data_IF_662598595183
#
_entry.id   IF_662598595183
#
_cell.length_a   1.000
_cell.length_b   1.000
_cell.length_c   1.000
_cell.angle_alpha   90.00
_cell.angle_beta   90.00
_cell.angle_gamma   90.00
#
_symmetry.space_group_name_H-M   'P 1'
#
loop_
_entity.id
_entity.type
_entity.pdbx_description
1 polymer ?
#
# COMPACT_ATOMS: atom_id res chain seq x y z
N UNK A 1 21.60 -69.94 -1.82
CA UNK A 1 22.06 -68.68 -1.58
C UNK A 1 20.90 -67.46 -2.03
N UNK A 2 20.24 -66.86 -1.38
CA UNK A 2 19.51 -65.98 -1.99
C UNK A 2 20.08 -64.67 -1.71
N UNK A 3 20.03 -63.95 -3.02
CA UNK A 3 20.88 -62.68 -2.84
C UNK A 3 19.28 -61.70 -3.15
N UNK A 4 19.12 -61.47 -2.10
CA UNK A 4 17.41 -60.40 -1.25
C UNK A 4 18.56 -58.60 -2.29
N UNK A 5 17.83 -57.81 -3.41
CA UNK A 5 18.15 -57.09 -3.12
C UNK A 5 17.19 -56.23 -2.83
N UNK A 6 17.19 -55.28 -1.96
CA UNK A 6 16.29 -54.43 -1.24
C UNK A 6 16.79 -53.10 -2.51
N UNK A 7 15.45 -53.15 -3.22
CA UNK A 7 14.89 -51.96 -4.01
C UNK A 7 14.41 -51.07 -3.23
N UNK A 8 15.36 -49.62 -2.81
CA UNK A 8 15.09 -48.37 -1.95
C UNK A 8 14.42 -47.60 -3.26
N UNK A 9 12.82 -47.42 -2.67
CA UNK A 9 11.98 -47.32 -3.24
C UNK A 9 12.36 -45.42 -3.32
N UNK A 10 12.87 -44.64 -3.64
CA UNK A 10 13.08 -43.01 -3.21
C UNK A 10 12.06 -42.65 -3.88
N UNK A 11 10.97 -42.12 -2.70
CA UNK A 11 9.61 -41.62 -3.20
C UNK A 11 10.03 -40.12 -2.81
N UNK A 12 10.26 -39.95 -4.27
CA UNK A 12 10.42 -38.05 -4.23
C UNK A 12 9.13 -37.28 -3.52
N UNK A 13 8.95 -36.97 -2.48
CA UNK A 13 8.14 -35.90 -2.99
C UNK A 13 8.08 -34.42 -2.97
N UNK A 14 7.61 -34.30 -4.38
CA UNK A 14 7.34 -32.87 -4.87
C UNK A 14 6.40 -32.04 -4.22
N UNK A 15 7.28 -31.39 -2.60
CA UNK A 15 6.71 -30.20 -2.30
C UNK A 15 6.16 -28.82 -3.64
N UNK A 16 5.09 -29.01 -4.07
CA UNK A 16 4.50 -28.15 -4.92
C UNK A 16 4.37 -26.66 -3.49
N UNK A 17 4.94 -25.99 -3.62
CA UNK A 17 5.08 -24.98 -3.30
C UNK A 17 3.93 -24.25 -3.90
N UNK A 18 2.48 -23.82 -3.28
CA UNK A 18 1.47 -23.38 -3.82
C UNK A 18 1.94 -21.60 -3.56
N UNK A 19 2.46 -20.68 -4.33
CA UNK A 19 2.54 -19.55 -4.16
C UNK A 19 0.96 -19.06 -4.00
N UNK A 20 0.50 -19.02 -3.06
CA UNK A 20 -0.91 -18.01 -3.17
C UNK A 20 -0.20 -16.66 -3.80
N UNK A 21 -0.56 -16.72 -4.91
CA UNK A 21 -0.94 -15.16 -5.53
C UNK A 21 -1.72 -14.27 -5.08
N UNK A 22 -1.12 -13.05 -4.35
CA UNK A 22 -1.58 -12.66 -3.88
C UNK A 22 -2.81 -11.73 -5.15
N UNK A 23 -4.12 -11.38 -4.88
CA UNK A 23 -5.13 -11.17 -5.78
C UNK A 23 -4.22 -9.15 -6.06
N UNK A 24 -3.52 -9.52 -6.96
CA UNK A 24 -2.90 -8.42 -7.48
C UNK A 24 -3.97 -7.94 -8.79
N UNK A 25 -4.67 -6.52 -8.90
CA UNK A 25 -4.87 -6.17 -9.34
C UNK A 25 -3.88 -4.82 -10.48
N UNK A 26 -3.58 -5.34 -11.49
CA UNK A 26 -2.98 -4.40 -12.37
C UNK A 26 -3.08 -2.90 -12.28
N UNK A 27 -4.76 -2.63 -12.44
CA UNK A 27 -5.12 -1.45 -12.99
C UNK A 27 -4.92 -1.19 -14.70
N UNK A 28 -4.68 0.12 -14.81
CA UNK A 28 -5.49 1.32 -13.69
C UNK A 28 -6.95 1.58 -13.80
N UNK A 29 -7.03 1.56 -12.35
CA UNK A 29 -8.40 2.20 -12.08
C UNK A 29 -8.51 3.31 -11.60
N UNK A 30 -9.56 4.14 -12.30
CA UNK A 30 -9.34 5.50 -12.14
C UNK A 30 -10.37 5.63 -10.50
N UNK A 31 -10.17 7.13 -10.71
CA UNK A 31 -10.68 7.71 -8.95
C UNK A 31 -10.61 8.65 -8.66
N UNK A 32 -11.77 9.21 -7.84
CA UNK A 32 -11.91 10.42 -7.35
C UNK A 32 -11.67 10.44 -6.12
N UNK A 33 -10.92 11.91 -5.27
CA UNK A 33 -10.38 11.25 -4.16
C UNK A 33 -11.48 12.28 -3.53
N UNK A 34 -12.13 11.63 -2.69
CA UNK A 34 -13.27 12.05 -1.89
C UNK A 34 -12.53 12.98 -0.45
N UNK A 35 -11.75 12.33 0.37
CA UNK A 35 -11.01 12.79 1.49
C UNK A 35 -9.47 12.05 1.38
N UNK A 36 -8.72 13.32 2.19
CA UNK A 36 -7.07 12.90 2.98
C UNK A 36 -7.60 12.15 3.91
N UNK A 37 -7.23 11.18 4.37
CA UNK A 37 -7.63 10.52 5.71
C UNK A 37 -6.49 10.49 6.75
N UNK A 38 -5.83 10.16 5.99
CA UNK A 38 -3.82 10.23 6.89
C UNK A 38 -2.98 10.78 5.94
N UNK A 39 -1.56 10.66 6.28
CA UNK A 39 -0.48 11.07 5.57
C UNK A 39 0.12 10.48 4.76
N UNK A 40 -0.46 8.96 4.52
CA UNK A 40 -0.74 8.13 3.12
C UNK A 40 -1.79 7.22 3.31
N UNK A 41 -2.74 7.54 3.44
CA UNK A 41 -4.45 7.18 3.06
C UNK A 41 -5.38 8.12 2.67
N UNK A 42 -6.07 7.98 1.65
CA UNK A 42 -7.09 8.26 0.81
C UNK A 42 -8.26 7.47 0.72
N UNK A 43 -9.45 8.66 0.80
CA UNK A 43 -10.70 7.66 0.76
C UNK A 43 -10.90 8.37 -0.85
N UNK A 44 -11.43 7.44 -1.68
CA UNK A 44 -11.52 7.72 -2.74
C UNK A 44 -12.72 6.65 -3.82
N UNK A 45 -13.55 7.47 -4.41
CA UNK A 45 -14.44 6.91 -5.36
C UNK A 45 -13.80 6.27 -6.30
N UNK A 46 -13.77 4.75 -6.39
CA UNK A 46 -12.83 4.06 -7.72
C UNK A 46 -14.09 3.46 -8.43
N UNK A 47 -13.88 3.99 -9.93
CA UNK A 47 -14.91 3.12 -10.54
C UNK A 47 -13.92 2.38 -11.79
N UNK A 48 -13.95 0.98 -11.43
CA UNK A 48 -13.14 -0.11 -12.06
C UNK A 48 -14.03 -0.73 -13.15
N UNK A 49 -15.60 -0.29 -13.65
CA UNK A 49 -16.11 -0.55 -14.73
C UNK A 49 -16.88 0.46 -14.70
N UNK A 50 -17.49 0.54 -16.12
CA UNK A 50 -18.57 1.56 -16.73
C UNK A 50 -20.00 1.53 -15.68
N UNK A 51 -20.18 2.40 -15.14
CA UNK A 51 -21.70 2.58 -13.96
C UNK A 51 -21.56 1.62 -12.68
N UNK A 52 -19.92 1.03 -12.51
CA UNK A 52 -19.53 1.21 -10.99
C UNK A 52 -19.08 1.96 -10.47
N UNK A 53 -19.63 2.39 -8.99
CA UNK A 53 -19.01 3.43 -8.39
C UNK A 53 -18.93 2.54 -7.14
N UNK A 54 -17.80 2.81 -6.19
CA UNK A 54 -17.58 1.92 -4.78
C UNK A 54 -16.88 2.72 -3.99
N UNK A 55 -17.10 3.75 -2.71
CA UNK A 55 -16.23 3.79 -2.27
C UNK A 55 -14.57 3.46 -1.65
N UNK A 56 -13.25 3.29 -1.64
CA UNK A 56 -12.52 2.21 -0.45
C UNK A 56 -11.53 3.24 -0.19
N UNK A 57 -10.97 2.96 0.76
CA UNK A 57 -9.90 3.75 1.64
C UNK A 57 -8.56 3.05 0.94
N UNK A 58 -7.61 3.91 0.17
CA UNK A 58 -6.30 3.30 -0.27
C UNK A 58 -4.64 3.81 0.69
N UNK A 59 -4.46 2.93 0.58
CA UNK A 59 -3.29 3.43 1.14
C UNK A 59 -2.05 3.09 0.24
N UNK A 60 -1.19 4.29 0.13
CA UNK A 60 -0.41 4.51 -0.60
C UNK A 60 0.47 3.66 -0.20
N UNK A 61 1.28 2.56 -1.96
CA UNK A 61 1.76 1.92 -1.76
C UNK A 61 3.64 2.70 -1.37
N UNK A 62 4.41 1.75 -0.95
CA UNK A 62 6.16 1.99 -0.42
C UNK A 62 6.33 3.03 0.68
N UNK A 63 5.30 3.61 0.90
CA UNK A 63 5.11 4.90 1.56
C UNK A 63 4.82 4.43 3.39
N UNK A 64 5.18 5.42 4.42
CA UNK A 64 4.09 5.15 5.84
C UNK A 64 4.47 6.42 6.43
N UNK A 65 3.91 7.36 6.48
CA UNK A 65 3.46 8.66 6.99
C UNK A 65 3.33 8.59 8.66
N UNK A 66 4.25 9.35 9.33
CA UNK A 66 3.83 9.66 10.89
C UNK A 66 2.53 9.91 11.29
N UNK A 67 2.70 9.47 12.62
CA UNK A 67 1.35 8.96 13.41
C UNK A 67 0.59 10.39 13.80
N UNK A 68 -0.61 10.46 12.85
CA UNK A 68 -1.59 11.89 13.72
C UNK A 68 -1.98 11.77 14.84
N UNK A 69 -2.27 10.61 15.71
CA UNK A 69 -2.78 10.64 17.01
C UNK A 69 -1.74 9.85 17.74
N UNK A 70 0.05 10.37 17.67
CA UNK A 70 0.88 9.76 18.38
C UNK A 70 0.88 10.43 19.36
N UNK A 71 1.54 10.06 20.71
CA UNK A 71 1.69 10.94 22.09
C UNK A 71 2.83 11.93 21.69
N UNK A 72 3.73 11.73 20.84
CA UNK A 72 4.75 12.82 20.35
C UNK A 72 4.43 13.57 20.04
N UNK A 73 4.47 15.01 20.53
CA UNK A 73 4.25 16.13 19.71
C UNK A 73 4.80 16.75 18.26
N UNK A 74 6.13 16.04 18.40
CA UNK A 74 6.76 16.31 17.55
C UNK A 74 6.59 15.22 16.18
N UNK A 75 6.07 14.09 16.44
CA UNK A 75 5.30 13.12 15.14
C UNK A 75 4.07 13.16 14.84
N UNK A 76 3.30 13.64 15.66
CA UNK A 76 2.29 13.88 15.35
C UNK A 76 1.97 15.66 14.35
N UNK A 77 3.29 16.60 14.68
CA UNK A 77 3.21 17.87 13.49
C UNK A 77 4.00 17.31 12.58
N UNK A 78 4.50 16.76 12.11
CA UNK A 78 5.18 15.91 11.12
C UNK A 78 4.09 15.14 10.12
N UNK A 79 3.17 14.09 11.04
CA UNK A 79 2.14 13.68 10.42
C UNK A 79 0.98 14.69 9.57
N UNK A 80 1.20 15.53 10.49
CA UNK A 80 0.22 17.07 10.08
C UNK A 80 0.55 17.74 9.00
N UNK A 81 2.04 17.67 8.79
CA UNK A 81 2.74 18.39 7.81
C UNK A 81 2.57 16.99 6.70
N UNK A 82 2.82 15.65 6.12
CA UNK A 82 2.86 15.01 5.56
C UNK A 82 1.05 15.18 4.93
N UNK A 83 -0.05 14.95 5.57
CA UNK A 83 -1.26 15.10 5.32
C UNK A 83 -1.53 16.72 4.85
N UNK A 84 -0.99 17.28 5.10
CA UNK A 84 -1.18 19.21 4.38
C UNK A 84 -0.87 18.71 3.16
N UNK A 85 0.24 18.05 2.90
CA UNK A 85 0.89 17.83 1.50
C UNK A 85 0.21 17.10 0.78
N UNK A 86 0.06 15.98 1.10
CA UNK A 86 -1.32 15.01 0.40
C UNK A 86 -2.53 15.39 0.02
N UNK A 87 -3.11 16.63 0.97
CA UNK A 87 -4.59 17.54 0.79
C UNK A 87 -3.59 18.53 -0.36
N UNK A 88 -2.75 19.17 -0.55
CA UNK A 88 -2.60 20.00 -1.57
C UNK A 88 -2.90 19.09 -2.94
N UNK A 89 -1.81 17.98 -2.75
CA UNK A 89 -1.81 17.63 -4.30
C UNK A 89 -3.10 16.85 -4.78
N UNK A 90 -3.93 16.38 -3.41
CA UNK A 90 -5.57 16.08 -4.07
C UNK A 90 -6.06 17.13 -4.44
N UNK A 91 -5.71 18.29 -3.48
CA UNK A 91 -6.74 20.10 -4.72
C UNK A 91 -6.42 19.84 -5.93
N UNK A 92 -4.96 19.36 -6.43
CA UNK A 92 -4.25 19.97 -7.75
C UNK A 92 -4.77 19.18 -8.73
N UNK A 93 -4.96 17.44 -8.18
CA UNK A 93 -5.18 16.80 -9.20
C UNK A 93 -6.59 15.44 -8.49
N UNK A 94 -7.82 15.97 -8.71
CA UNK A 94 -8.79 15.97 -7.69
C UNK A 94 -9.22 13.92 -8.32
N UNK A 95 -8.54 13.83 -9.70
CA UNK A 95 -9.13 12.54 -10.43
C UNK A 95 -7.51 12.08 -10.14
N UNK A 96 -7.16 10.74 -10.00
CA UNK A 96 -5.93 9.79 -9.90
C UNK A 96 -6.13 8.20 -10.71
N UNK A 97 -4.63 7.52 -11.14
CA UNK A 97 -5.03 6.09 -11.32
C UNK A 97 -4.39 5.64 -9.85
N UNK A 98 -5.31 4.32 -9.93
CA UNK A 98 -5.06 3.19 -9.03
C UNK A 98 -4.06 2.75 -9.94
N UNK A 99 -3.00 2.04 -9.41
CA UNK A 99 -2.09 0.42 -10.28
C UNK A 99 -1.79 0.21 -8.86
N UNK A 100 -1.52 -1.14 -9.17
CA UNK A 100 -0.66 -2.71 -8.71
C UNK A 100 -1.60 -2.56 -7.02
N UNK A 101 -2.67 -2.72 -7.13
CA UNK A 101 -4.20 -2.75 -6.28
C UNK A 101 -3.86 -4.07 -5.78
N UNK A 102 -3.66 -4.93 -4.35
CA UNK A 102 -3.76 -5.37 -3.67
C UNK A 102 -4.92 -5.13 -2.19
N UNK A 103 -5.28 -6.19 -1.78
CA UNK A 103 -6.03 -6.46 -0.36
C UNK A 103 -4.94 -5.91 0.67
N UNK A 104 -5.34 -5.12 1.66
CA UNK A 104 -4.36 -5.07 2.73
C UNK A 104 -5.08 -6.22 4.06
N UNK A 105 -3.67 -6.64 4.75
CA UNK A 105 -3.60 -7.63 5.79
C UNK A 105 -4.99 -7.66 6.60
N UNK A 106 -5.55 -6.19 6.32
CA UNK A 106 -7.01 -6.91 7.85
C UNK A 106 -8.07 -6.50 7.25
N UNK A 107 -8.26 -6.41 5.90
CA UNK A 107 -9.72 -6.11 4.96
C UNK A 107 -10.12 -4.57 5.64
N UNK A 108 -10.59 -4.10 4.59
CA UNK A 108 -10.83 -2.62 4.91
C UNK A 108 -10.04 -1.63 4.10
N UNK A 109 -9.01 -1.60 3.31
CA UNK A 109 -8.45 -0.48 3.24
C UNK A 109 -7.68 -1.32 1.47
N UNK A 110 -7.21 -1.04 0.40
CA UNK A 110 -6.77 -1.61 -0.40
C UNK A 110 -5.02 -1.05 -0.49
N UNK A 111 -4.32 -1.76 -1.07
CA UNK A 111 -2.86 -0.79 -1.27
C UNK A 111 -2.84 -0.85 -2.96
N UNK A 112 -2.02 0.20 -3.15
CA UNK A 112 -2.20 0.95 -4.57
C UNK A 112 -0.54 2.12 -4.28
N UNK A 113 -0.60 2.10 -5.97
CA UNK A 113 0.33 2.86 -6.21
C UNK A 113 -1.00 3.73 -6.79
N UNK A 114 -0.74 5.19 -6.65
CA UNK A 114 -1.24 6.47 -6.92
C UNK A 114 -0.68 7.62 -7.53
N UNK A 115 -1.43 7.58 -8.78
CA UNK A 115 -0.21 8.68 -10.13
C UNK A 115 -1.60 9.55 -10.16
N UNK A 116 -1.02 10.79 -10.28
CA UNK A 116 -1.84 11.86 -10.21
C UNK A 116 -2.00 12.05 -11.86
N UNK A 117 -2.87 12.90 -12.35
CA UNK A 117 -3.64 13.50 -13.64
C UNK A 117 -2.37 13.61 -14.13
N UNK A 118 -1.18 14.26 -13.95
CA UNK A 118 0.17 14.73 -14.61
C UNK A 118 0.99 13.96 -14.69
N UNK A 119 0.81 12.36 -14.44
CA UNK A 119 1.23 11.13 -14.48
C UNK A 119 2.97 11.19 -13.33
N UNK A 120 2.55 11.78 -12.50
CA UNK A 120 3.46 11.91 -11.33
C UNK A 120 2.94 10.62 -10.11
N UNK A 121 3.95 10.31 -9.18
CA UNK A 121 3.71 9.62 -8.37
C UNK A 121 3.43 10.51 -6.98
N UNK A 122 2.10 10.05 -6.70
CA UNK A 122 2.33 10.77 -5.10
C UNK A 122 3.38 10.27 -3.85
N UNK A 123 3.27 9.12 -3.97
CA UNK A 123 4.30 8.63 -2.88
C UNK A 123 5.89 8.71 -3.43
N UNK A 124 5.91 9.23 -4.15
CA UNK A 124 7.51 9.81 -4.98
C UNK A 124 7.84 11.31 -4.38
N UNK A 125 6.81 11.95 -4.78
CA UNK A 125 6.29 13.67 -4.02
C UNK A 125 6.50 13.54 -2.80
N UNK A 126 5.71 12.55 -1.95
CA UNK A 126 5.53 12.85 -0.51
C UNK A 126 7.49 12.13 0.01
N UNK A 127 7.87 11.04 -0.30
CA UNK A 127 9.13 10.99 0.14
C UNK A 127 10.55 12.15 -0.37
N UNK A 128 10.21 12.53 -1.87
CA UNK A 128 11.06 13.52 -2.00
C UNK A 128 11.33 15.09 -1.05
N UNK A 129 9.68 15.22 -0.53
CA UNK A 129 9.31 16.48 0.22
C UNK A 129 10.28 15.78 2.11
N UNK A 130 10.25 14.77 2.22
CA UNK A 130 10.80 14.22 3.42
C UNK A 130 9.97 13.94 4.40
N UNK A 131 8.46 13.96 3.96
CA UNK A 131 7.35 13.86 5.17
C UNK A 131 7.12 12.68 5.48
N UNK A 132 7.67 11.64 4.47
CA UNK A 132 7.09 10.16 4.91
C UNK A 132 8.06 9.11 4.28
N UNK A 133 8.11 8.19 5.55
CA UNK A 133 9.26 7.36 5.03
C UNK A 133 8.71 5.89 4.18
N UNK A 134 9.95 5.35 3.38
CA UNK A 134 10.22 4.17 2.20
C UNK A 134 9.37 2.97 3.90
N UNK A 135 8.62 2.27 2.91
CA UNK A 135 7.85 0.99 3.54
C UNK A 135 7.41 0.03 2.42
N UNK A 136 7.61 -1.33 3.00
CA UNK A 136 7.13 -2.50 2.34
C UNK A 136 6.63 -3.64 2.80
N UNK A 137 6.13 -2.88 3.17
CA UNK A 137 5.05 -4.00 4.50
C UNK A 137 5.37 -4.74 5.81
N UNK A 138 6.93 -4.69 6.18
CA UNK A 138 7.44 -5.25 6.92
C UNK A 138 7.36 -5.55 8.25
N UNK A 139 7.99 -5.22 9.28
CA UNK A 139 7.76 -4.62 10.87
C UNK A 139 8.09 -3.40 10.77
N UNK A 140 7.08 -2.43 11.39
CA UNK A 140 7.59 -1.05 11.75
C UNK A 140 8.71 -0.79 12.88
N UNK A 141 9.87 -0.16 12.54
CA UNK A 141 10.07 0.34 14.02
C UNK A 141 9.61 1.11 14.96
N UNK A 142 9.90 0.82 16.50
CA UNK A 142 9.34 2.03 17.03
C UNK A 142 9.17 3.04 16.84
N UNK A 143 8.25 4.15 16.96
CA UNK A 143 8.53 5.36 16.95
C UNK A 143 9.12 5.46 18.39
N UNK A 144 10.22 6.18 18.16
CA UNK A 144 10.62 6.94 19.17
C UNK A 144 10.75 8.60 19.34
N UNK A 145 10.40 8.97 20.19
CA UNK A 145 9.45 10.57 20.15
C UNK A 145 11.29 10.99 20.26
N UNK A 146 12.10 11.59 19.75
CA UNK A 146 13.86 12.02 20.16
C UNK A 146 13.54 12.69 21.45
N UNK A 147 14.52 12.54 22.28
CA UNK A 147 15.12 13.18 23.35
C UNK A 147 15.47 14.39 22.85
#
# INVERSE_FOLDING_TARGET
MIRTLFSIAAILSVFTTEAMARDEISGPVSAEILRVVDGDTLLVEAQPWPQQKMEVYVRIRGIDAPELKSKCEAVRAAGQDARQSLEIMAAQSPTIQLTRISGDKYFGRIVADVILSDGHSVADGLLLAGLVRSYDGGRKPRETCGS
#
